data_IF_690999279606
#
_entry.id   IF_690999279606
#
_cell.length_a   1.000
_cell.length_b   1.000
_cell.length_c   1.000
_cell.angle_alpha   90.00
_cell.angle_beta   90.00
_cell.angle_gamma   90.00
#
_symmetry.space_group_name_H-M   'P 1'
#
loop_
_entity.id
_entity.type
_entity.pdbx_description
1 polymer ?
#
# COMPACT_ATOMS: atom_id res chain seq x y z
N UNK A 1 -3.00 -20.00 5.78
CA UNK A 1 -3.00 -19.54 7.63
C UNK A 1 -3.37 -18.39 8.12
N UNK A 2 -4.11 -17.94 8.95
CA UNK A 2 -4.25 -16.74 9.03
C UNK A 2 -3.19 -15.85 10.43
N UNK A 3 -2.65 -14.82 9.89
CA UNK A 3 -1.52 -14.10 10.41
C UNK A 3 -2.04 -13.25 11.42
N UNK A 4 -1.59 -13.12 12.49
CA UNK A 4 -1.76 -12.15 13.45
C UNK A 4 -1.24 -10.86 13.51
N UNK A 5 -1.55 -10.23 14.36
CA UNK A 5 -1.28 -8.58 14.32
C UNK A 5 -0.46 -8.25 14.88
N UNK A 6 0.70 -7.36 14.03
CA UNK A 6 1.66 -6.37 14.30
C UNK A 6 2.07 -5.48 14.85
N UNK A 7 2.99 -5.30 15.69
CA UNK A 7 3.74 -4.44 16.41
C UNK A 7 5.01 -3.77 15.52
N UNK A 8 3.82 -2.26 15.03
CA UNK A 8 5.07 -1.75 14.17
C UNK A 8 5.93 -1.28 15.01
N UNK A 9 7.12 -1.14 14.46
CA UNK A 9 8.76 -0.57 15.14
C UNK A 9 8.31 0.76 15.84
N UNK A 10 9.51 1.11 16.92
CA UNK A 10 9.15 1.84 17.46
C UNK A 10 9.33 3.47 16.59
N UNK A 11 10.66 2.59 15.74
CA UNK A 11 11.06 4.00 15.01
C UNK A 11 10.29 4.33 13.74
N UNK A 12 9.63 3.40 13.16
CA UNK A 12 7.89 3.31 12.63
C UNK A 12 7.06 4.66 13.15
N UNK A 13 7.01 4.52 14.60
CA UNK A 13 5.64 5.06 14.88
C UNK A 13 6.27 6.37 14.96
N UNK A 14 7.09 6.88 14.81
CA UNK A 14 7.60 8.41 14.90
C UNK A 14 7.24 9.02 13.85
N UNK A 15 6.86 8.42 12.15
CA UNK A 15 6.38 9.17 11.36
C UNK A 15 5.09 8.67 11.12
N UNK A 16 4.20 7.90 12.01
CA UNK A 16 2.57 7.62 11.83
C UNK A 16 1.52 8.51 12.28
N UNK A 17 1.42 9.16 11.60
CA UNK A 17 0.07 10.34 11.80
C UNK A 17 -1.06 9.64 11.69
N UNK A 18 -1.57 8.86 11.38
CA UNK A 18 -3.02 7.99 11.57
C UNK A 18 -2.87 6.51 11.38
N UNK A 19 -3.72 6.01 12.59
CA UNK A 19 -3.36 4.32 12.67
C UNK A 19 -4.77 3.90 11.59
N UNK A 20 -4.42 2.93 10.84
CA UNK A 20 -5.45 2.04 10.15
C UNK A 20 -4.96 0.25 9.80
N UNK A 21 -6.01 -0.65 9.78
CA UNK A 21 -5.63 -1.79 10.02
C UNK A 21 -6.29 -2.76 9.33
N UNK A 22 -6.43 -2.83 8.08
CA UNK A 22 -7.39 -3.71 7.54
C UNK A 22 -7.99 -4.81 7.73
N UNK A 23 -6.53 -5.63 8.59
CA UNK A 23 -6.64 -7.33 8.86
C UNK A 23 -8.13 -7.22 10.11
N UNK A 24 -7.74 -5.74 11.23
CA UNK A 24 -8.98 -6.36 11.93
C UNK A 24 -10.47 -5.63 11.07
N UNK A 25 -10.06 -4.77 10.25
CA UNK A 25 -11.90 -4.80 9.56
C UNK A 25 -11.98 -6.17 9.13
N UNK A 26 -11.35 -6.50 8.42
CA UNK A 26 -11.33 -8.61 7.60
C UNK A 26 -12.01 -9.01 8.93
N UNK A 27 -11.30 -9.11 9.53
CA UNK A 27 -11.60 -10.16 10.76
C UNK A 27 -12.40 -10.34 11.81
N UNK A 28 -12.87 -8.68 11.85
CA UNK A 28 -13.76 -8.67 12.96
C UNK A 28 -15.02 -8.51 12.21
N UNK A 29 -15.69 -8.13 10.70
CA UNK A 29 -16.78 -7.88 10.42
C UNK A 29 -16.78 -9.31 9.50
N UNK A 30 -18.49 -10.38 9.63
CA UNK A 30 -18.52 -11.00 8.73
C UNK A 30 -18.78 -11.43 7.57
N UNK A 31 -20.07 -9.67 7.11
CA UNK A 31 -19.70 -9.35 6.30
C UNK A 31 -18.31 -9.00 4.95
N UNK A 32 -17.68 -8.96 5.60
CA UNK A 32 -16.21 -8.49 4.71
C UNK A 32 -15.93 -10.22 4.57
N UNK A 33 -15.75 -10.95 5.59
CA UNK A 33 -15.23 -12.28 5.39
C UNK A 33 -16.20 -12.98 4.30
N UNK A 34 -17.11 -12.64 4.16
CA UNK A 34 -18.43 -13.24 2.77
C UNK A 34 -17.58 -12.93 1.93
N UNK A 35 -16.79 -11.87 1.46
CA UNK A 35 -16.73 -11.39 0.17
C UNK A 35 -15.04 -11.89 -0.48
N UNK A 36 -15.48 -12.56 -1.26
CA UNK A 36 -13.99 -13.32 -2.25
C UNK A 36 -13.03 -12.80 -2.88
N UNK A 37 -13.82 -11.40 -3.31
CA UNK A 37 -12.94 -10.31 -3.67
C UNK A 37 -11.60 -9.82 -2.31
N UNK A 38 -12.10 -9.91 -1.42
CA UNK A 38 -11.04 -9.29 -0.56
C UNK A 38 -10.18 -10.31 0.22
N UNK A 39 -10.26 -11.45 -0.05
CA UNK A 39 -9.34 -12.24 0.44
C UNK A 39 -8.22 -12.80 -0.40
N UNK A 40 -7.86 -11.95 -1.11
CA UNK A 40 -6.79 -11.76 -2.49
C UNK A 40 -6.40 -10.39 -2.86
N UNK A 41 -6.67 -9.72 -2.35
CA UNK A 41 -6.49 -8.28 -2.87
C UNK A 41 -7.10 -7.04 -2.07
N UNK A 42 -7.57 -7.32 -1.06
CA UNK A 42 -8.10 -6.11 -0.18
C UNK A 42 -6.92 -5.21 0.10
N UNK A 43 -5.94 -5.44 0.05
CA UNK A 43 -4.41 -4.66 -0.04
C UNK A 43 -4.52 -3.32 -1.00
N UNK A 44 -4.81 -4.09 -2.24
CA UNK A 44 -5.03 -3.15 -3.55
C UNK A 44 -6.29 -2.06 -3.41
N UNK A 45 -7.35 -2.91 -3.20
CA UNK A 45 -8.28 -2.18 -2.98
C UNK A 45 -8.66 -0.65 -2.25
N UNK A 46 -7.85 -1.46 -1.12
CA UNK A 46 -7.65 0.27 -0.35
C UNK A 46 -6.87 1.11 -0.48
N UNK A 47 -5.58 0.57 -1.11
CA UNK A 47 -4.37 1.46 -1.36
C UNK A 47 -5.35 2.61 -2.23
N UNK A 48 -6.05 1.56 -3.57
CA UNK A 48 -6.91 2.63 -4.71
C UNK A 48 -7.79 3.67 -4.00
N UNK A 49 -8.55 3.16 -2.79
CA UNK A 49 -10.05 3.76 -2.27
C UNK A 49 -9.00 4.90 -1.39
N UNK A 50 -7.36 4.55 -1.00
CA UNK A 50 -6.92 5.67 -0.45
C UNK A 50 -6.04 6.93 -1.34
N UNK A 51 -5.65 6.80 -2.34
CA UNK A 51 -5.15 7.38 -3.35
C UNK A 51 -6.23 8.02 -3.96
N UNK A 52 -7.64 7.89 -4.23
CA UNK A 52 -8.49 8.05 -5.21
C UNK A 52 -9.13 9.87 -4.36
N UNK A 53 -9.43 8.66 -2.82
CA UNK A 53 -9.95 9.65 -1.69
C UNK A 53 -8.69 11.11 -1.65
N UNK A 54 -7.32 10.96 -1.72
CA UNK A 54 -6.42 11.79 -1.57
C UNK A 54 -6.79 12.92 -2.84
N UNK A 55 -6.49 11.84 -3.86
CA UNK A 55 -7.02 12.97 -5.11
C UNK A 55 -8.27 14.16 -4.80
N UNK A 56 -9.29 13.47 -4.40
CA UNK A 56 -10.55 14.53 -4.57
C UNK A 56 -10.87 14.95 -3.46
N UNK A 57 -9.82 14.94 -2.75
CA UNK A 57 -9.62 16.19 -0.96
C UNK A 57 -8.05 15.90 -0.55
N UNK A 58 -7.24 16.71 -1.39
CA UNK A 58 -5.08 16.92 -1.11
C UNK A 58 -5.51 17.24 0.50
N UNK A 59 -6.47 18.54 0.87
CA UNK A 59 -6.13 18.64 2.49
C UNK A 59 -6.14 18.45 3.37
N UNK A 60 -7.64 17.13 2.86
CA UNK A 60 -7.91 16.14 4.02
C UNK A 60 -6.61 15.71 5.31
N UNK A 61 -7.59 15.55 6.54
CA UNK A 61 -6.20 15.03 7.65
C UNK A 61 -6.23 13.22 7.14
N UNK A 62 -5.13 13.06 7.60
CA UNK A 62 -4.30 11.67 7.13
C UNK A 62 -5.39 10.70 8.76
N UNK A 63 -6.40 11.64 9.64
CA UNK A 63 -6.87 10.76 10.81
C UNK A 63 -8.32 10.36 9.55
N UNK A 64 -8.84 11.72 9.42
CA UNK A 64 -10.30 11.83 8.14
C UNK A 64 -9.97 11.01 7.31
N UNK A 65 -8.73 10.75 6.60
CA UNK A 65 -8.85 9.77 5.35
C UNK A 65 -8.98 8.26 6.17
N UNK A 66 -8.47 7.95 7.28
CA UNK A 66 -8.05 6.62 7.92
C UNK A 66 -9.78 6.22 8.27
N UNK A 67 -10.02 7.29 9.05
CA UNK A 67 -11.62 7.26 9.34
C UNK A 67 -12.59 6.91 8.24
N UNK A 68 -12.82 7.49 6.92
CA UNK A 68 -13.51 7.49 5.53
C UNK A 68 -13.23 5.93 5.29
N UNK A 69 -11.98 5.07 5.66
CA UNK A 69 -11.86 3.63 4.79
C UNK A 69 -12.13 2.66 6.09
N UNK A 70 -12.30 3.03 6.94
CA UNK A 70 -12.95 2.11 8.29
C UNK A 70 -14.78 2.54 7.85
N UNK A 71 -15.28 2.66 7.09
CA UNK A 71 -16.97 2.79 7.32
C UNK A 71 -17.14 1.66 6.15
N UNK A 72 -18.52 1.28 6.52
CA UNK A 72 -18.82 -0.27 5.90
C UNK A 72 -19.18 0.36 4.21
N UNK A 73 -19.56 1.84 4.44
CA UNK A 73 -20.04 1.59 2.75
C UNK A 73 -18.70 1.67 2.00
N UNK A 74 -17.60 2.26 2.50
CA UNK A 74 -16.02 2.55 1.82
C UNK A 74 -15.65 0.92 1.51
N UNK A 75 -15.99 -0.09 2.40
CA UNK A 75 -15.76 -1.22 2.02
C UNK A 75 -15.98 -1.94 0.85
N UNK A 76 -17.87 -1.52 0.66
CA UNK A 76 -18.11 -2.19 -0.92
C UNK A 76 -17.57 -1.42 -1.81
N UNK A 77 -16.75 -0.16 -1.39
CA UNK A 77 -16.04 0.25 -3.06
C UNK A 77 -14.49 -0.27 -3.03
N UNK A 78 -13.88 -0.44 -1.93
CA UNK A 78 -12.92 -1.37 -2.07
C UNK A 78 -13.02 -2.69 -2.41
N UNK A 79 -13.81 -3.50 -2.17
CA UNK A 79 -14.30 -4.39 -2.67
C UNK A 79 -14.58 -4.75 -4.48
N UNK A 80 -15.36 -3.42 -4.79
CA UNK A 80 -15.44 -3.91 -6.02
C UNK A 80 -14.10 -3.16 -7.14
N UNK A 81 -13.15 -2.17 -6.26
CA UNK A 81 -11.79 -1.78 -7.14
C UNK A 81 -10.49 -3.86 -6.55
N UNK A 82 -11.11 -4.38 -5.56
CA UNK A 82 -10.20 -5.92 -5.72
C UNK A 82 -11.44 -6.74 -6.91
N UNK A 83 -12.21 -6.62 -6.63
CA UNK A 83 -12.81 -7.11 -7.84
C UNK A 83 -12.50 -6.63 -9.13
N UNK A 84 -12.37 -5.58 -9.49
CA UNK A 84 -11.78 -4.74 -10.72
C UNK A 84 -10.37 -5.74 -11.23
N UNK A 85 -9.71 -5.58 -9.95
CA UNK A 85 -8.35 -5.77 -9.71
C UNK A 85 -8.11 -7.34 -10.46
N UNK A 86 -8.88 -8.26 -9.52
CA UNK A 86 -9.15 -9.57 -9.74
C UNK A 86 -9.01 -10.54 -10.83
N UNK A 87 -10.37 -9.81 -11.27
CA UNK A 87 -11.13 -10.19 -12.63
C UNK A 87 -10.31 -9.32 -14.21
N UNK A 88 -8.95 -8.50 -14.02
CA UNK A 88 -7.95 -8.27 -15.07
C UNK A 88 -7.59 -9.45 -15.32
N UNK A 89 -7.45 -10.06 -17.23
CA UNK A 89 -7.22 -11.25 -17.44
C UNK A 89 -5.53 -10.97 -18.00
N UNK A 90 -4.62 -10.27 -17.03
CA UNK A 90 -3.55 -9.91 -17.46
C UNK A 90 -2.77 -10.85 -16.24
N UNK A 91 -1.56 -11.65 -16.72
CA UNK A 91 -1.00 -12.24 -16.22
C UNK A 91 -0.12 -11.67 -14.69
N UNK A 92 0.45 -10.19 -14.99
CA UNK A 92 1.27 -9.99 -13.69
C UNK A 92 0.60 -8.84 -13.39
N UNK A 93 0.44 -8.73 -12.27
CA UNK A 93 0.25 -7.65 -11.03
C UNK A 93 0.60 -6.07 -11.40
N UNK A 94 1.62 -6.01 -12.07
CA UNK A 94 2.29 -4.89 -12.27
C UNK A 94 1.04 -4.01 -13.32
N UNK A 95 1.13 -4.93 -14.53
CA UNK A 95 0.20 -4.38 -15.38
C UNK A 95 -1.32 -4.44 -15.40
N UNK A 96 -1.95 -5.25 -13.98
CA UNK A 96 -3.25 -5.23 -13.55
C UNK A 96 -3.34 -4.08 -13.00
N UNK A 97 -2.08 -3.56 -12.04
CA UNK A 97 -2.66 -2.44 -11.12
C UNK A 97 -2.51 -1.12 -12.65
N UNK A 98 -1.69 -0.94 -13.85
CA UNK A 98 -1.85 0.18 -14.80
C UNK A 98 -3.38 -0.32 -15.50
N UNK A 99 -3.27 -1.25 -15.99
CA UNK A 99 -5.07 -1.20 -16.49
C UNK A 99 -6.16 -0.91 -15.74
N UNK A 100 -5.96 -0.81 -14.61
CA UNK A 100 -7.06 -0.48 -13.48
C UNK A 100 -6.63 0.85 -13.60
N UNK A 101 -5.63 1.77 -12.94
CA UNK A 101 -5.76 2.79 -12.71
C UNK A 101 -6.78 4.11 -13.50
N UNK A 102 -6.84 3.95 -14.65
CA UNK A 102 -8.05 4.82 -15.11
C UNK A 102 -9.25 4.79 -14.98
N UNK A 103 -9.35 3.67 -14.71
CA UNK A 103 -11.16 3.26 -14.23
C UNK A 103 -11.56 3.31 -12.91
N UNK A 104 -10.14 4.09 -11.90
CA UNK A 104 -10.57 3.98 -10.30
C UNK A 104 -10.10 5.14 -9.79
N UNK A 105 -8.84 5.49 -10.49
CA UNK A 105 -8.46 6.91 -10.02
C UNK A 105 -8.57 7.92 -11.00
N UNK A 106 -8.83 7.36 -12.47
CA UNK A 106 -9.01 8.81 -13.44
C UNK A 106 -7.37 8.99 -13.94
N UNK A 107 -6.49 8.29 -13.92
CA UNK A 107 -5.40 8.66 -14.01
C UNK A 107 -4.79 7.52 -14.83
N UNK A 108 -4.10 7.41 -15.93
CA UNK A 108 -3.04 6.80 -16.20
C UNK A 108 -1.38 6.49 -15.83
N UNK A 109 -0.35 5.76 -16.13
CA UNK A 109 0.63 6.19 -15.78
C UNK A 109 1.49 6.43 -16.65
N UNK A 110 2.21 7.27 -15.84
CA UNK A 110 3.35 8.80 -16.18
C UNK A 110 4.71 7.90 -16.18
N UNK A 111 4.69 7.25 -15.09
CA UNK A 111 6.40 6.49 -15.32
C UNK A 111 6.37 5.52 -14.50
N UNK A 112 7.59 4.17 -14.37
CA UNK A 112 7.26 3.45 -13.45
C UNK A 112 8.88 2.73 -13.18
N UNK A 113 9.60 2.59 -12.27
CA UNK A 113 10.77 1.78 -11.97
C UNK A 113 10.38 0.32 -11.35
N UNK A 114 11.76 -0.46 -11.70
CA UNK A 114 11.08 -1.59 -11.10
C UNK A 114 12.94 -1.46 -10.19
N UNK A 115 12.63 -2.60 -9.38
CA UNK A 115 14.28 -2.66 -8.20
C UNK A 115 13.74 -3.97 -7.62
N UNK A 116 15.04 -4.23 -7.45
CA UNK A 116 14.90 -6.49 -6.77
C UNK A 116 15.62 -5.97 -4.72
N UNK A 117 15.21 -6.61 -4.36
CA UNK A 117 15.39 -6.52 -2.53
C UNK A 117 16.11 -5.48 -2.05
N UNK A 118 16.68 -5.48 -0.73
CA UNK A 118 16.75 -4.05 0.05
C UNK A 118 17.55 -3.27 -0.77
N UNK A 119 18.27 -3.55 -1.85
CA UNK A 119 19.02 -2.32 -2.51
C UNK A 119 18.67 -1.65 -3.40
N UNK A 120 17.37 -2.54 -4.20
CA UNK A 120 16.17 -1.52 -4.92
C UNK A 120 15.79 -0.29 -4.49
N UNK A 121 15.49 -0.36 -2.69
CA UNK A 121 14.65 0.86 -2.26
C UNK A 121 15.53 2.40 -2.30
N UNK A 122 16.27 1.95 -2.61
CA UNK A 122 17.54 3.17 -2.92
C UNK A 122 16.94 3.67 -4.63
N UNK A 123 16.88 2.79 -5.52
CA UNK A 123 16.18 3.23 -6.37
C UNK A 123 14.58 4.07 -6.76
N UNK A 124 14.04 3.06 -5.84
CA UNK A 124 12.65 3.74 -5.36
C UNK A 124 12.72 5.39 -4.77
N UNK A 125 13.61 5.26 -4.08
CA UNK A 125 13.30 6.77 -3.15
C UNK A 125 14.21 7.85 -4.50
N UNK A 126 14.96 7.70 -5.11
CA UNK A 126 15.46 8.59 -6.29
C UNK A 126 14.26 8.76 -7.67
N UNK A 127 13.66 7.89 -7.45
CA UNK A 127 12.35 8.00 -8.41
C UNK A 127 11.60 8.85 -7.98
N UNK A 128 11.11 8.65 -6.61
CA UNK A 128 10.11 9.90 -6.64
C UNK A 128 10.94 11.16 -6.00
N UNK A 129 12.18 11.03 -6.02
CA UNK A 129 12.66 12.40 -5.70
C UNK A 129 12.88 13.65 -7.01
N UNK A 130 12.86 12.41 -8.32
CA UNK A 130 13.22 13.00 -9.59
C UNK A 130 11.51 13.20 -10.25
N UNK A 131 10.52 12.96 -9.73
CA UNK A 131 9.25 13.00 -10.45
C UNK A 131 8.13 13.33 -9.76
N UNK A 132 8.76 14.38 -8.11
CA UNK A 132 7.81 14.77 -7.53
C UNK A 132 7.09 16.19 -8.26
N UNK A 133 6.10 16.79 -7.91
CA UNK A 133 5.34 16.27 -6.72
C UNK A 133 4.66 15.51 -7.88
N UNK A 134 4.01 13.75 -6.82
CA UNK A 134 3.37 12.66 -7.75
C UNK A 134 2.39 11.70 -6.63
N UNK A 135 1.69 11.13 -7.39
CA UNK A 135 0.88 10.30 -6.68
C UNK A 135 1.92 8.85 -7.13
N UNK A 136 1.63 7.59 -6.36
CA UNK A 136 2.37 6.56 -6.78
C UNK A 136 1.36 4.85 -6.48
N UNK A 137 1.74 4.31 -6.88
CA UNK A 137 1.22 2.92 -6.03
C UNK A 137 2.56 2.14 -6.38
N UNK A 138 2.69 1.39 -4.98
CA UNK A 138 4.18 0.78 -4.89
C UNK A 138 3.55 -0.52 -4.63
N UNK A 139 3.66 -1.66 -5.66
CA UNK A 139 3.53 -3.77 -5.78
C UNK A 139 4.82 -3.41 -4.65
N UNK A 140 4.84 -4.55 -4.56
CA UNK A 140 6.28 -5.36 -4.00
C UNK A 140 5.59 -6.76 -3.40
N UNK A 141 6.67 -7.66 -3.78
CA UNK A 141 6.58 -9.11 -3.99
C UNK A 141 7.07 -9.51 -2.61
N UNK A 142 7.20 -10.88 -1.90
CA UNK A 142 8.15 -11.51 -1.05
C UNK A 142 9.07 -12.77 -1.56
N UNK A 143 10.19 -12.95 -1.42
CA UNK A 143 11.07 -14.34 -1.52
C UNK A 143 10.01 -15.42 -0.85
N UNK A 144 10.34 -16.01 -1.79
CA UNK A 144 9.56 -17.70 -1.54
C UNK A 144 7.71 -17.88 -1.67
N UNK A 145 7.82 -16.86 -2.63
CA UNK A 145 6.33 -16.58 -3.18
C UNK A 145 5.38 -16.29 -2.46
N UNK A 146 5.90 -15.83 -1.62
CA UNK A 146 5.14 -14.76 -0.34
C UNK A 146 3.79 -13.83 -1.48
N UNK A 147 2.73 -13.57 -0.60
CA UNK A 147 1.51 -13.00 -1.51
C UNK A 147 1.92 -10.96 -1.44
N UNK A 148 1.90 -10.57 -2.38
CA UNK A 148 2.40 -9.22 -2.95
C UNK A 148 1.36 -8.47 -2.28
N UNK A 149 2.00 -7.45 -1.73
CA UNK A 149 1.30 -5.69 -0.96
C UNK A 149 1.77 -4.92 -1.94
N UNK A 150 0.19 -4.16 -1.46
CA UNK A 150 0.37 -2.72 -2.33
C UNK A 150 0.36 -1.46 -1.12
N UNK A 151 1.14 -0.77 -1.22
CA UNK A 151 1.08 0.75 -0.49
C UNK A 151 0.66 1.85 -1.87
N UNK A 152 0.06 2.85 -0.80
CA UNK A 152 -0.23 3.94 -2.01
C UNK A 152 0.61 5.30 -1.34
N UNK A 153 1.45 6.27 -2.25
CA UNK A 153 2.10 7.20 -2.39
C UNK A 153 1.65 8.21 -2.29
N UNK A 154 1.69 9.55 -1.68
CA UNK A 154 1.99 10.76 -2.63
C UNK A 154 3.74 11.50 -1.97
N UNK A 155 3.77 12.23 -3.00
CA UNK A 155 4.86 12.74 -2.81
C UNK A 155 4.94 14.30 -3.07
N UNK A 156 5.76 15.08 -2.29
CA UNK A 156 6.10 16.87 -2.83
C UNK A 156 7.24 17.00 -2.41
N UNK A 157 7.90 18.51 -2.95
CA UNK A 157 8.98 19.11 -2.31
C UNK A 157 9.13 18.97 -0.44
N UNK A 158 8.17 18.92 0.18
CA UNK A 158 7.68 19.09 1.43
C UNK A 158 7.99 17.80 1.95
N UNK A 159 7.47 16.37 1.82
CA UNK A 159 6.84 15.30 2.53
C UNK A 159 6.89 13.88 1.40
N UNK A 160 7.27 13.19 2.11
CA UNK A 160 5.92 11.70 1.08
C UNK A 160 5.04 11.50 2.50
N UNK A 161 3.92 11.25 2.00
CA UNK A 161 2.79 10.79 2.61
C UNK A 161 2.89 9.41 1.72
N UNK A 162 3.10 8.11 3.02
CA UNK A 162 2.89 6.76 2.68
C UNK A 162 1.62 5.97 3.21
N UNK A 163 1.09 4.95 2.67
CA UNK A 163 0.40 4.77 3.23
C UNK A 163 0.16 3.27 2.88
N UNK A 164 0.23 2.56 4.49
CA UNK A 164 0.10 0.96 4.34
C UNK A 164 -1.58 0.35 4.69
N UNK A 165 -1.87 0.16 4.13
CA UNK A 165 -3.40 -0.85 4.36
C UNK A 165 -3.30 -2.11 5.98
N UNK A 166 -1.84 -2.07 6.16
CA UNK A 166 -1.91 -2.96 7.48
C UNK A 166 -1.72 -2.00 8.24
N UNK A 167 -1.02 -0.99 8.08
CA UNK A 167 -0.59 0.11 9.30
C UNK A 167 -0.64 1.04 9.81
N UNK A 168 -1.48 1.77 8.46
CA UNK A 168 -1.76 3.19 8.78
C UNK A 168 -1.40 4.57 7.68
N UNK A 169 -1.15 5.13 7.72
CA UNK A 169 -0.92 6.35 7.18
C UNK A 169 0.85 7.14 7.73
N UNK A 170 1.35 7.75 7.02
CA UNK A 170 2.33 7.90 7.20
C UNK A 170 2.91 9.25 7.17
N UNK A 171 3.84 9.83 7.61
CA UNK A 171 5.09 11.39 6.44
C UNK A 171 5.50 11.30 6.61
N UNK A 172 6.52 11.20 6.33
CA UNK A 172 8.09 11.02 5.76
C UNK A 172 9.06 12.78 5.30
N UNK A 173 10.00 13.40 6.18
CA UNK A 173 10.52 14.38 5.45
C UNK A 173 10.83 13.79 4.47
N UNK A 174 11.37 15.01 3.39
CA UNK A 174 11.87 15.35 1.95
C UNK A 174 12.84 14.38 1.71
N UNK A 175 13.74 14.64 3.29
CA UNK A 175 15.65 13.65 3.18
C UNK A 175 15.28 12.10 3.54
N UNK A 176 13.88 11.79 4.08
CA UNK A 176 13.93 10.65 4.89
C UNK A 176 13.17 8.84 4.44
N UNK A 177 12.89 9.59 2.82
CA UNK A 177 12.54 8.32 1.97
C UNK A 177 12.96 6.68 2.27
N UNK A 178 14.25 7.32 1.83
CA UNK A 178 15.21 5.98 2.08
C UNK A 178 15.03 5.42 3.06
N UNK A 179 15.53 6.37 4.23
CA UNK A 179 15.75 5.47 5.57
C UNK A 179 14.26 4.65 6.11
N UNK A 180 13.07 5.56 5.77
CA UNK A 180 11.44 5.30 5.78
C UNK A 180 11.27 3.42 5.27
N UNK A 181 11.77 3.80 3.73
CA UNK A 181 11.74 2.45 3.54
C UNK A 181 12.78 1.08 3.78
N UNK A 182 13.47 1.46 4.33
CA UNK A 182 14.73 0.68 4.80
C UNK A 182 14.17 -0.06 6.49
N UNK A 183 13.35 0.78 7.33
CA UNK A 183 12.69 0.84 8.17
C UNK A 183 11.84 -0.15 8.08
N UNK A 184 10.89 0.20 6.72
CA UNK A 184 9.93 -0.86 6.39
C UNK A 184 10.32 -2.11 5.92
N UNK A 185 11.15 -2.54 5.36
CA UNK A 185 11.41 -3.62 4.88
C UNK A 185 12.14 -4.14 6.30
N UNK A 186 13.02 -3.70 7.26
CA UNK A 186 12.73 -4.05 8.60
C UNK A 186 11.64 -4.86 9.20
N UNK A 187 10.37 -3.84 9.55
CA UNK A 187 9.45 -4.08 9.55
C UNK A 187 8.52 -5.71 8.99
N UNK A 188 8.86 -5.55 8.09
CA UNK A 188 8.35 -6.94 7.33
C UNK A 188 9.15 -8.07 7.68
N UNK A 189 10.39 -7.91 7.60
CA UNK A 189 11.70 -9.02 8.43
C UNK A 189 10.67 -9.67 9.79
N UNK A 190 10.41 -9.35 10.37
CA UNK A 190 9.53 -9.70 11.93
C UNK A 190 8.48 -10.15 12.00
N UNK A 191 7.86 -10.55 10.43
CA UNK A 191 6.40 -11.06 10.67
C UNK A 191 6.15 -11.87 11.16
N UNK A 192 5.29 -12.25 11.85
CA UNK A 192 4.76 -13.07 12.83
C UNK A 192 3.35 -13.75 12.18
N UNK A 193 3.26 -15.44 11.78
CA UNK A 193 2.21 -16.09 11.62
C UNK A 193 1.00 -16.17 12.73
N UNK A 194 -0.44 -16.60 12.00
CA UNK A 194 -0.99 -16.59 13.31
C UNK A 194 -0.90 -17.37 14.90
N UNK A 195 0.26 -18.48 14.23
CA UNK A 195 0.77 -19.51 15.10
C UNK A 195 1.46 -19.12 16.12
N UNK A 196 2.10 -17.50 15.83
CA UNK A 196 3.27 -16.88 16.15
C UNK A 196 4.41 -17.10 15.75
N UNK A 197 4.88 -17.80 15.26
CA UNK A 197 6.34 -18.50 13.95
C UNK A 197 6.59 -17.45 13.33
N UNK A 198 7.88 -16.79 13.74
CA UNK A 198 7.62 -15.68 12.71
C UNK A 198 8.74 -16.23 11.48
N UNK A 199 8.02 -15.18 10.83
CA UNK A 199 8.44 -15.97 9.26
C UNK A 199 9.38 -14.20 8.87
N UNK A 200 10.22 -14.97 7.87
CA UNK A 200 11.23 -13.09 7.31
C UNK A 200 10.38 -13.14 5.71
N UNK A 201 9.70 -11.93 6.15
CA UNK A 201 9.08 -11.79 4.64
C UNK A 201 10.32 -10.14 3.85
N UNK A 202 11.21 -11.12 3.63
CA UNK A 202 12.33 -10.04 2.78
C UNK A 202 11.67 -9.95 1.27
N UNK A 203 11.53 -8.83 0.95
CA UNK A 203 11.27 -7.89 -0.45
C UNK A 203 12.20 -8.55 -1.39
N UNK A 204 11.09 -8.75 -2.68
CA UNK A 204 12.07 -9.44 -3.76
C UNK A 204 12.16 -8.64 -5.00
N UNK A 205 10.90 -8.96 -5.59
CA UNK A 205 10.87 -7.14 -6.43
C UNK A 205 10.48 -6.23 -6.43
N UNK A 206 9.90 -4.97 -6.71
CA UNK A 206 9.36 -4.01 -6.53
C UNK A 206 8.92 -3.11 -7.76
N UNK A 207 7.63 -2.72 -7.64
CA UNK A 207 7.04 -2.34 -8.86
C UNK A 207 6.66 -1.11 -8.28
N UNK A 208 7.17 0.15 -8.74
CA UNK A 208 6.62 1.79 -8.57
C UNK A 208 6.17 2.31 -9.70
N UNK A 209 4.83 2.60 -9.67
CA UNK A 209 4.60 3.29 -10.70
C UNK A 209 3.27 4.43 -10.25
N UNK A 210 3.82 5.80 -11.10
CA UNK A 210 3.29 7.21 -11.01
C UNK A 210 2.25 7.52 -12.01
N UNK A 211 1.15 7.94 -11.23
CA UNK A 211 0.43 8.28 -11.62
C UNK A 211 0.18 9.59 -12.41
N UNK A 212 -0.37 9.45 -13.23
CA UNK A 212 -0.31 11.30 -14.54
C UNK A 212 -1.39 11.14 -15.09
N UNK A 213 -1.89 12.45 -15.79
CA UNK A 213 -3.04 12.79 -16.57
C UNK A 213 -2.93 12.28 -17.75
#
# INVERSE_FOLDING_TARGET
MPYVAWKTPIAMKWFRVAKFKQRSQLTKNPYLQAMPSLAGGACVGATFAWLNRHLQAPAESAVNRCAFLSRDDTWCRIESYCSAFNTTLILDNTRRIKANLPNICGLTDSSSVEAQGFDGLATLAQHIDSTQPGYYVWLFTFEGGGPSHVCGIYADRNCMTFFDPNSGEYRVGPTRKLDFFKMLYKHYLNYLSGAGVRKEMKFDEHYLVQLGA
#
